data_IF_432390999268
#
_entry.id   IF_432390999268
#
_cell.length_a   1.000
_cell.length_b   1.000
_cell.length_c   1.000
_cell.angle_alpha   90.00
_cell.angle_beta   90.00
_cell.angle_gamma   90.00
#
_symmetry.space_group_name_H-M   'P 1'
#
loop_
_entity.id
_entity.type
_entity.pdbx_description
1 polymer ?
#
# COMPACT_ATOMS: atom_id res chain seq x y z
N UNK A 1 -62.72 30.76 7.40
CA UNK A 1 -61.55 31.33 6.26
C UNK A 1 -60.39 30.35 7.09
N UNK A 2 -59.98 29.12 6.81
CA UNK A 2 -59.07 28.51 6.51
C UNK A 2 -57.98 28.37 6.49
N UNK A 3 -56.77 29.24 7.06
CA UNK A 3 -55.72 29.15 6.50
C UNK A 3 -54.74 28.59 6.65
N UNK A 4 -54.08 27.10 5.53
CA UNK A 4 -53.73 25.68 6.13
C UNK A 4 -52.22 26.15 6.14
N UNK A 5 -51.68 25.19 7.50
CA UNK A 5 -50.47 25.19 7.97
C UNK A 5 -49.92 24.47 6.72
N UNK A 6 -48.40 25.26 5.79
CA UNK A 6 -47.24 24.54 5.28
C UNK A 6 -46.76 23.93 6.05
N UNK A 7 -46.30 22.67 6.21
CA UNK A 7 -45.83 21.66 6.99
C UNK A 7 -44.61 21.76 5.74
N UNK A 8 -43.42 22.08 6.01
CA UNK A 8 -42.36 22.35 5.42
C UNK A 8 -41.46 21.25 6.09
N UNK A 9 -41.49 20.15 5.05
CA UNK A 9 -40.73 19.04 4.69
C UNK A 9 -39.29 19.07 4.28
N UNK A 10 -38.39 19.43 5.56
CA UNK A 10 -36.94 19.46 5.36
C UNK A 10 -36.65 17.84 5.29
N UNK A 11 -35.93 17.73 3.99
CA UNK A 11 -35.24 16.39 3.11
C UNK A 11 -34.13 16.37 3.75
N UNK A 12 -33.73 15.92 5.04
CA UNK A 12 -32.37 15.12 4.71
C UNK A 12 -31.50 14.24 3.81
N UNK A 13 -30.63 15.14 3.20
CA UNK A 13 -30.19 13.92 2.22
C UNK A 13 -28.72 14.03 2.88
N UNK A 14 -27.95 12.34 3.08
CA UNK A 14 -26.58 12.03 3.33
C UNK A 14 -26.13 11.83 1.92
N UNK A 15 -25.06 12.50 1.70
CA UNK A 15 -24.33 11.52 0.29
C UNK A 15 -22.90 11.19 1.15
N UNK A 16 -22.72 9.96 0.26
CA UNK A 16 -21.26 9.57 0.84
C UNK A 16 -20.42 9.70 -0.23
N UNK A 17 -19.12 10.33 0.22
CA UNK A 17 -18.20 10.05 -1.06
C UNK A 17 -17.12 9.13 -0.43
N UNK A 18 -16.54 8.52 -1.73
CA UNK A 18 -15.17 7.69 -1.44
C UNK A 18 -13.79 8.35 -2.20
N UNK A 19 -12.80 8.71 -1.69
CA UNK A 19 -11.77 9.22 -2.55
C UNK A 19 -10.35 8.61 -2.67
N UNK A 20 -9.56 8.56 -2.79
CA UNK A 20 -8.63 8.17 -2.97
C UNK A 20 -7.33 9.16 -3.20
N UNK A 21 -8.06 9.98 -2.59
CA UNK A 21 -6.79 11.35 -3.21
C UNK A 21 -6.51 12.17 -1.57
N UNK A 22 -5.69 11.83 -0.98
CA UNK A 22 -5.18 12.58 0.22
C UNK A 22 -4.99 14.08 0.22
N UNK A 23 -5.20 14.79 -1.37
CA UNK A 23 -4.97 16.09 -1.05
C UNK A 23 -6.01 16.76 -1.31
N UNK A 24 -7.29 15.98 -1.47
CA UNK A 24 -8.90 16.42 -1.75
C UNK A 24 -9.07 17.47 -0.22
N UNK A 25 -9.36 18.37 -0.47
CA UNK A 25 -9.70 19.76 0.19
C UNK A 25 -10.92 19.98 0.03
N UNK A 26 -11.91 19.86 0.57
CA UNK A 26 -13.11 20.11 0.82
C UNK A 26 -13.37 21.46 0.44
N UNK A 27 -14.69 22.31 -0.42
CA UNK A 27 -13.96 23.35 -1.11
C UNK A 27 -15.14 24.66 -0.17
N UNK A 28 -14.58 25.58 0.34
CA UNK A 28 -15.09 26.41 0.98
C UNK A 28 -16.45 26.60 0.99
N UNK A 29 -17.15 26.59 -0.18
CA UNK A 29 -18.38 26.49 -0.17
C UNK A 29 -19.43 25.44 0.36
N UNK A 30 -18.61 24.24 0.73
CA UNK A 30 -19.38 23.43 0.92
C UNK A 30 -19.42 23.33 2.44
N UNK A 31 -19.09 24.51 3.13
CA UNK A 31 -18.80 24.60 4.89
C UNK A 31 -19.68 24.54 5.71
N UNK A 32 -21.26 24.96 4.76
CA UNK A 32 -22.29 24.44 5.68
C UNK A 32 -23.32 23.34 5.60
N UNK A 33 -22.45 22.64 4.78
CA UNK A 33 -23.14 21.19 4.87
C UNK A 33 -22.36 20.38 6.20
N UNK A 34 -22.87 19.62 6.89
CA UNK A 34 -22.52 18.93 7.82
C UNK A 34 -21.20 17.87 7.27
N UNK A 35 -20.53 17.87 7.14
CA UNK A 35 -19.38 16.90 6.38
C UNK A 35 -18.36 16.19 7.39
N UNK A 36 -18.51 14.70 7.54
CA UNK A 36 -17.81 14.18 8.37
C UNK A 36 -16.56 13.27 7.01
N UNK A 37 -15.38 13.64 7.31
CA UNK A 37 -14.90 13.02 6.20
C UNK A 37 -14.17 11.94 7.51
N UNK A 38 -13.91 10.43 6.78
CA UNK A 38 -13.33 9.09 7.46
C UNK A 38 -11.98 9.09 6.70
N UNK A 39 -10.77 8.96 7.03
CA UNK A 39 -10.06 8.39 6.28
C UNK A 39 -10.10 6.56 6.59
N UNK A 40 -10.22 6.06 5.37
CA UNK A 40 -9.79 4.70 5.22
C UNK A 40 -8.74 4.47 4.75
N UNK A 41 -7.80 4.08 6.06
CA UNK A 41 -6.86 3.88 5.53
C UNK A 41 -6.64 1.72 6.09
N UNK A 42 -5.11 1.50 5.81
CA UNK A 42 -5.17 -0.20 5.93
C UNK A 42 -5.57 -0.16 7.45
N UNK A 43 -5.91 -1.22 7.32
CA UNK A 43 -6.44 -1.98 9.01
C UNK A 43 -5.15 -1.81 10.01
N UNK A 44 -5.53 -1.67 11.31
CA UNK A 44 -4.30 -2.26 12.22
C UNK A 44 -4.44 -3.57 12.16
N UNK A 45 -3.14 -4.24 12.86
CA UNK A 45 -2.97 -5.88 12.61
C UNK A 45 -4.28 -6.53 13.43
N UNK A 46 -4.47 -5.87 14.26
CA UNK A 46 -5.73 -6.28 15.11
C UNK A 46 -7.25 -6.51 14.56
N UNK A 47 -7.17 -5.39 13.36
CA UNK A 47 -8.52 -5.41 12.74
C UNK A 47 -8.55 -6.10 11.53
N UNK A 48 -7.03 -6.44 11.04
CA UNK A 48 -7.06 -7.10 10.03
C UNK A 48 -6.85 -8.68 10.16
N UNK A 49 -6.60 -8.81 11.28
CA UNK A 49 -6.61 -10.29 11.81
C UNK A 49 -8.42 -10.64 11.70
N UNK A 50 -9.09 -9.53 12.82
CA UNK A 50 -10.13 -9.89 12.91
C UNK A 50 -10.95 -10.31 11.46
N UNK A 51 -10.92 -9.15 10.21
CA UNK A 51 -11.33 -9.15 9.54
C UNK A 51 -10.64 -10.87 8.58
N UNK A 52 -9.53 -10.83 8.37
CA UNK A 52 -9.13 -12.30 7.83
C UNK A 52 -10.00 -13.58 8.69
N UNK A 53 -9.80 -13.62 10.00
CA UNK A 53 -10.85 -14.88 10.41
C UNK A 53 -12.13 -14.92 10.32
N UNK A 54 -12.97 -13.70 9.72
CA UNK A 54 -14.03 -13.37 9.47
C UNK A 54 -14.14 -13.76 8.27
N UNK A 55 -13.29 -13.40 6.93
CA UNK A 55 -13.17 -13.99 5.16
C UNK A 55 -13.05 -15.52 5.60
N UNK A 56 -12.19 -16.36 6.51
CA UNK A 56 -12.12 -17.58 6.44
C UNK A 56 -13.38 -18.15 6.88
N UNK A 57 -14.14 -17.98 8.30
CA UNK A 57 -15.16 -18.16 8.44
C UNK A 57 -16.53 -18.43 7.28
N UNK A 58 -15.95 -17.49 6.22
CA UNK A 58 -17.54 -17.42 4.97
C UNK A 58 -16.88 -18.30 3.75
N UNK A 59 -15.55 -18.88 4.07
CA UNK A 59 -15.36 -19.99 3.08
C UNK A 59 -15.83 -21.22 3.31
N UNK A 60 -15.72 -22.28 2.42
CA UNK A 60 -15.94 -24.16 2.41
C UNK A 60 -15.00 -24.26 3.64
N UNK A 61 -15.72 -25.08 4.22
CA UNK A 61 -15.16 -25.94 5.46
C UNK A 61 -13.84 -26.61 5.05
N UNK A 62 -13.56 -27.24 3.66
CA UNK A 62 -12.52 -27.95 3.22
C UNK A 62 -11.08 -26.81 3.16
N UNK A 63 -11.50 -25.41 2.84
CA UNK A 63 -10.67 -24.44 2.81
C UNK A 63 -10.17 -23.79 3.62
N UNK A 64 -11.32 -23.69 4.91
CA UNK A 64 -10.69 -23.15 5.95
C UNK A 64 -9.45 -23.74 7.21
N UNK A 65 -9.25 -25.41 6.51
CA UNK A 65 -8.39 -26.23 7.18
C UNK A 65 -6.86 -25.48 6.76
N UNK A 66 -6.77 -25.47 5.63
CA UNK A 66 -5.46 -23.87 4.69
C UNK A 66 -4.92 -23.32 5.75
N UNK A 67 -5.50 -22.38 6.16
CA UNK A 67 -5.59 -20.93 6.94
C UNK A 67 -5.12 -21.10 8.75
N UNK A 68 -3.85 -20.69 8.93
CA UNK A 68 -3.43 -20.62 10.02
C UNK A 68 -4.89 -19.48 10.61
N UNK A 69 -5.50 -19.97 12.13
CA UNK A 69 -6.33 -19.03 12.94
C UNK A 69 -5.60 -18.07 13.69
N UNK A 70 -4.40 -18.62 14.21
CA UNK A 70 -3.74 -17.41 15.52
C UNK A 70 -3.07 -17.09 15.18
N UNK A 71 -2.55 -15.70 16.07
CA UNK A 71 -2.28 -14.31 15.92
C UNK A 71 -0.64 -14.52 15.18
N UNK A 72 -0.17 -15.39 16.09
CA UNK A 72 0.87 -15.81 15.64
C UNK A 72 1.48 -15.83 14.09
N UNK A 73 1.32 -16.45 13.69
CA UNK A 73 0.76 -17.31 12.25
C UNK A 73 -0.39 -16.07 11.12
N UNK A 74 -1.02 -15.07 11.68
CA UNK A 74 -1.42 -13.91 10.80
C UNK A 74 -0.02 -12.77 11.34
N UNK A 75 0.47 -12.79 11.89
CA UNK A 75 1.99 -11.68 11.49
C UNK A 75 2.30 -12.00 10.48
N UNK A 76 2.43 -12.84 9.73
CA UNK A 76 3.37 -13.33 8.55
C UNK A 76 2.21 -12.91 7.13
N UNK A 77 1.09 -12.88 6.90
CA UNK A 77 0.22 -12.09 6.54
C UNK A 77 -0.13 -10.85 6.73
N UNK A 78 -0.05 -10.42 7.72
CA UNK A 78 -0.06 -8.98 8.11
C UNK A 78 1.18 -8.17 7.04
N UNK A 79 2.39 -8.82 7.75
CA UNK A 79 3.72 -8.59 7.60
C UNK A 79 3.90 -8.68 5.23
N UNK A 80 2.67 -9.53 4.40
CA UNK A 80 2.53 -9.46 3.64
C UNK A 80 2.14 -8.55 2.49
N UNK A 81 0.65 -8.31 3.43
CA UNK A 81 -0.47 -7.58 3.08
C UNK A 81 -0.68 -6.19 3.68
N UNK A 82 -0.04 -5.40 4.99
CA UNK A 82 -0.26 -4.83 5.49
C UNK A 82 -1.15 -4.15 5.82
N UNK A 83 -2.06 -5.51 6.12
CA UNK A 83 -3.75 -4.93 6.19
C UNK A 83 -4.29 -4.51 5.86
N UNK A 84 -4.02 -3.83 4.54
CA UNK A 84 -5.34 -4.06 2.91
C UNK A 84 -5.60 -5.15 2.96
N UNK A 85 -7.20 -4.67 3.30
CA UNK A 85 -8.18 -5.67 3.00
C UNK A 85 -8.08 -6.70 1.76
N UNK A 86 -8.09 -5.95 0.78
CA UNK A 86 -7.46 -6.71 -0.84
C UNK A 86 -6.77 -7.38 -1.21
N UNK A 87 -5.15 -6.83 -0.78
CA UNK A 87 -4.41 -8.02 -0.57
C UNK A 87 -4.65 -8.93 0.45
N UNK A 88 -5.24 -8.71 1.85
CA UNK A 88 -5.89 -9.97 2.45
C UNK A 88 -6.80 -10.91 1.71
N UNK A 89 -7.52 -10.36 0.71
CA UNK A 89 -8.37 -11.39 0.55
C UNK A 89 -7.89 -11.66 -1.28
N UNK A 90 -6.38 -11.44 -1.22
CA UNK A 90 -5.71 -12.13 -2.76
C UNK A 90 -4.80 -12.55 -2.10
N UNK A 91 -4.29 -12.81 -0.84
CA UNK A 91 -3.57 -14.00 0.01
C UNK A 91 -4.35 -15.17 0.47
N UNK A 92 -5.71 -14.88 0.34
CA UNK A 92 -6.68 -15.89 0.75
C UNK A 92 -6.51 -16.62 -0.68
N UNK A 93 -7.45 -16.12 -1.50
CA UNK A 93 -8.17 -16.81 -2.94
C UNK A 93 -6.28 -17.85 -3.49
N UNK A 94 -5.39 -16.76 -3.27
CA UNK A 94 -4.19 -17.20 -4.02
C UNK A 94 -3.69 -18.63 -3.31
N UNK A 95 -4.32 -18.74 -2.09
CA UNK A 95 -4.50 -20.24 -1.12
C UNK A 95 -4.69 -20.93 -1.54
N UNK A 96 -6.13 -20.31 -1.56
CA UNK A 96 -7.22 -21.63 -2.02
C UNK A 96 -7.10 -21.89 -3.84
N UNK A 97 -6.66 -21.22 -4.84
CA UNK A 97 -6.72 -21.81 -5.96
C UNK A 97 -5.09 -22.97 -5.77
N UNK A 98 -4.13 -22.78 -4.86
CA UNK A 98 -3.24 -23.86 -4.72
C UNK A 98 -3.79 -25.19 -4.32
N UNK A 99 -4.75 -25.03 -3.60
CA UNK A 99 -4.96 -26.16 -2.88
C UNK A 99 -5.17 -27.83 -4.01
N UNK A 100 -5.45 -27.09 -4.96
CA UNK A 100 -5.71 -28.91 -5.34
C UNK A 100 -4.22 -29.34 -5.88
N UNK A 101 -3.40 -28.77 -6.31
CA UNK A 101 -2.11 -29.03 -6.01
C UNK A 101 -1.03 -29.22 -5.14
N UNK A 102 -0.43 -27.99 -4.17
CA UNK A 102 0.17 -28.12 -3.20
C UNK A 102 0.00 -27.50 -2.09
N UNK A 103 -1.47 -27.20 -1.80
CA UNK A 103 -1.81 -26.30 -0.38
C UNK A 103 -1.10 -25.46 0.26
N UNK A 104 0.10 -25.47 -0.66
CA UNK A 104 0.85 -23.83 0.05
C UNK A 104 0.64 -22.47 -0.18
N UNK A 105 0.40 -21.92 1.22
CA UNK A 105 0.22 -20.59 1.25
C UNK A 105 1.20 -19.37 0.56
N UNK A 106 0.31 -18.43 -0.12
CA UNK A 106 1.81 -17.11 -0.56
C UNK A 106 2.74 -16.85 0.55
N UNK A 107 3.99 -16.81 0.72
CA UNK A 107 5.16 -16.12 0.88
C UNK A 107 5.98 -14.86 -0.02
N UNK A 108 7.05 -14.39 0.34
CA UNK A 108 7.12 -13.35 -0.24
C UNK A 108 8.03 -13.13 -1.83
N UNK A 109 8.19 -14.26 -1.95
CA UNK A 109 8.68 -15.46 -3.26
C UNK A 109 7.54 -15.80 -4.19
N UNK A 110 6.39 -15.59 -3.80
CA UNK A 110 5.15 -16.78 -4.68
C UNK A 110 3.88 -15.71 -4.43
N UNK A 111 3.92 -14.86 -3.24
CA UNK A 111 2.59 -14.05 -3.78
C UNK A 111 2.53 -12.86 -4.52
N UNK A 112 1.47 -13.49 -5.22
CA UNK A 112 1.35 -12.33 -6.29
C UNK A 112 1.31 -11.04 -6.64
N UNK A 113 0.48 -10.39 -5.58
CA UNK A 113 0.77 -8.94 -5.18
C UNK A 113 2.34 -7.96 -5.25
N UNK A 114 3.17 -9.01 -4.86
CA UNK A 114 4.92 -8.95 -4.36
C UNK A 114 5.21 -8.77 -5.57
N UNK A 115 4.64 -10.15 -6.51
CA UNK A 115 5.58 -10.66 -7.46
C UNK A 115 5.41 -9.45 -8.64
N UNK A 116 4.10 -9.33 -8.92
CA UNK A 116 3.94 -7.69 -9.86
C UNK A 116 4.14 -6.29 -9.78
N UNK A 117 4.41 -6.33 -8.27
CA UNK A 117 4.76 -4.81 -7.69
C UNK A 117 6.94 -5.00 -8.16
N UNK A 118 7.24 -5.93 -7.97
CA UNK A 118 8.44 -6.80 -8.27
C UNK A 118 8.92 -6.59 -9.86
N UNK A 119 7.89 -7.17 -10.90
CA UNK A 119 8.15 -6.99 -12.36
C UNK A 119 7.71 -5.29 -12.69
N UNK A 120 7.58 -4.66 -11.73
CA UNK A 120 7.28 -3.23 -12.59
C UNK A 120 8.28 -2.52 -12.16
N UNK A 121 8.87 -3.14 -10.66
CA UNK A 121 10.31 -2.25 -11.01
C UNK A 121 11.61 -2.84 -11.98
N UNK A 122 11.47 -3.94 -11.88
CA UNK A 122 12.71 -4.61 -12.66
C UNK A 122 12.57 -4.18 -14.02
N UNK A 123 11.71 -3.82 -14.74
CA UNK A 123 11.11 -3.25 -15.95
C UNK A 123 11.14 -1.97 -15.81
N UNK A 124 11.21 -0.69 -15.43
CA UNK A 124 11.46 0.55 -15.04
C UNK A 124 13.17 0.89 -14.48
N UNK A 125 13.82 -0.77 -14.52
CA UNK A 125 15.39 -0.57 -14.18
C UNK A 125 16.03 -0.76 -16.02
N UNK A 126 15.38 -1.60 -16.74
CA UNK A 126 15.66 -1.40 -17.96
C UNK A 126 15.05 -1.00 -18.57
N UNK A 127 13.94 -0.30 -18.36
CA UNK A 127 13.40 0.60 -19.32
C UNK A 127 14.37 1.61 -20.54
N UNK A 128 14.85 1.37 -21.90
CA UNK A 128 15.61 2.30 -22.32
C UNK A 128 15.04 3.47 -22.55
N UNK A 129 15.14 4.98 -22.69
CA UNK A 129 15.06 6.09 -22.50
C UNK A 129 13.56 6.43 -21.61
N UNK A 130 13.48 7.83 -21.67
CA UNK A 130 12.12 8.66 -21.58
C UNK A 130 11.87 8.94 -19.88
N UNK A 131 12.80 8.70 -19.08
CA UNK A 131 13.14 8.34 -17.55
C UNK A 131 14.25 9.58 -17.09
N UNK A 132 14.22 10.49 -16.40
CA UNK A 132 15.07 11.51 -16.08
C UNK A 132 16.11 10.90 -15.12
N UNK A 133 15.31 10.28 -14.69
CA UNK A 133 16.45 8.82 -13.60
C UNK A 133 17.59 7.55 -14.39
N UNK A 134 18.87 7.41 -13.80
CA UNK A 134 19.58 5.90 -13.64
C UNK A 134 18.82 5.00 -12.89
N UNK A 135 19.34 3.84 -13.66
CA UNK A 135 19.06 2.53 -12.69
C UNK A 135 19.69 2.54 -11.35
N UNK A 136 20.65 3.79 -11.16
CA UNK A 136 21.73 3.66 -9.93
C UNK A 136 21.02 4.77 -8.97
N UNK A 137 19.90 6.01 -9.83
CA UNK A 137 19.43 6.73 -8.90
C UNK A 137 18.28 5.86 -8.26
N UNK A 138 17.67 4.90 -9.06
CA UNK A 138 16.30 4.21 -8.78
C UNK A 138 16.81 3.42 -7.51
N UNK A 139 18.01 2.50 -7.89
CA UNK A 139 18.32 1.94 -6.95
C UNK A 139 18.72 2.23 -5.18
N UNK A 140 19.00 3.61 -5.57
CA UNK A 140 19.57 4.44 -4.39
C UNK A 140 18.32 4.91 -3.07
N UNK A 141 17.20 5.21 -4.53
CA UNK A 141 15.85 5.43 -3.59
C UNK A 141 15.56 4.41 -2.84
N UNK A 142 15.55 3.08 -4.08
CA UNK A 142 14.80 1.40 -3.47
C UNK A 142 15.62 1.79 -1.81
N UNK A 143 16.71 1.30 -1.50
CA UNK A 143 17.39 1.58 -0.55
C UNK A 143 17.40 2.52 0.44
N UNK A 144 17.51 3.66 0.24
CA UNK A 144 16.68 4.37 1.22
C UNK A 144 15.56 3.98 2.01
N UNK A 145 14.64 3.96 0.91
CA UNK A 145 13.18 3.51 0.91
C UNK A 145 13.31 1.65 2.22
N UNK A 146 14.14 1.42 1.83
CA UNK A 146 13.98 0.06 2.44
C UNK A 146 14.53 -0.04 3.81
N UNK A 147 15.64 1.21 3.85
CA UNK A 147 16.57 0.77 5.36
C UNK A 147 16.14 2.35 6.41
N UNK A 148 14.80 2.69 5.76
CA UNK A 148 14.45 3.51 6.56
C UNK A 148 13.75 3.40 8.02
N UNK A 149 13.43 1.98 8.34
CA UNK A 149 13.08 1.66 9.66
C UNK A 149 11.57 1.99 10.04
N UNK A 150 11.28 3.43 9.59
CA UNK A 150 10.53 3.59 10.24
C UNK A 150 9.12 3.16 9.20
N UNK A 151 9.22 2.92 7.79
CA UNK A 151 8.94 2.67 6.72
C UNK A 151 8.60 4.26 5.65
N UNK A 152 8.88 4.91 6.34
CA UNK A 152 8.97 6.22 5.16
C UNK A 152 10.20 7.22 5.03
N UNK A 153 10.85 7.69 4.40
CA UNK A 153 11.87 8.80 4.13
C UNK A 153 11.13 10.31 4.17
N UNK A 154 11.89 11.00 5.17
CA UNK A 154 11.44 12.44 4.34
C UNK A 154 12.08 13.43 3.46
N UNK A 155 10.79 13.21 2.15
CA UNK A 155 10.91 13.85 1.25
C UNK A 155 12.00 14.93 0.56
N UNK A 156 12.66 15.63 1.49
CA UNK A 156 13.72 16.27 1.15
C UNK A 156 15.40 15.44 1.40
N UNK A 157 14.97 14.57 2.09
CA UNK A 157 16.49 13.63 1.72
C UNK A 157 16.52 12.85 0.64
N UNK A 158 15.30 12.50 -0.29
CA UNK A 158 15.37 11.71 -1.45
C UNK A 158 15.27 13.05 -2.38
N UNK A 159 15.33 14.27 -1.97
CA UNK A 159 15.69 15.19 -3.59
C UNK A 159 17.21 15.64 -3.43
N UNK A 160 17.65 15.67 -2.17
CA UNK A 160 19.28 15.52 -1.57
C UNK A 160 20.27 14.54 -2.69
N UNK A 161 19.72 13.23 -2.58
CA UNK A 161 20.06 11.71 -2.59
C UNK A 161 19.86 12.18 -4.51
N UNK A 162 18.85 12.16 -5.34
CA UNK A 162 19.08 12.50 -6.52
C UNK A 162 18.41 13.46 -7.22
N UNK A 163 17.79 14.53 -6.72
CA UNK A 163 17.28 15.35 -7.62
C UNK A 163 15.86 15.49 -7.33
N UNK A 164 14.65 16.55 -7.47
CA UNK A 164 13.79 16.96 -7.14
C UNK A 164 12.85 15.49 -8.55
N UNK A 165 13.56 16.43 -9.48
CA UNK A 165 12.73 16.33 -10.97
C UNK A 165 13.23 14.81 -10.60
N UNK A 166 13.76 13.94 -10.58
CA UNK A 166 13.29 12.61 -10.38
C UNK A 166 12.94 11.78 -9.25
N UNK A 167 12.91 12.31 -8.15
CA UNK A 167 11.50 12.30 -7.01
C UNK A 167 10.69 12.49 -7.44
N UNK A 168 10.24 12.89 -8.19
CA UNK A 168 8.53 13.71 -9.00
C UNK A 168 8.16 12.72 -9.86
N UNK A 169 9.56 12.68 -10.48
CA UNK A 169 8.94 11.23 -11.83
C UNK A 169 8.38 10.18 -11.01
N UNK A 170 9.74 9.65 -10.12
CA UNK A 170 9.61 8.57 -9.57
C UNK A 170 7.71 8.16 -8.73
N UNK A 171 7.22 9.75 -7.95
CA UNK A 171 5.66 9.59 -7.30
C UNK A 171 4.78 9.32 -8.16
N UNK A 172 5.21 10.23 -9.45
CA UNK A 172 4.09 10.63 -10.55
C UNK A 172 4.02 8.88 -11.51
N UNK A 173 4.98 7.95 -11.43
CA UNK A 173 5.01 6.76 -11.82
C UNK A 173 4.60 5.44 -11.21
N UNK A 174 4.09 6.41 -9.98
CA UNK A 174 3.63 5.24 -8.83
C UNK A 174 4.40 4.20 -8.54
N UNK A 175 5.78 4.61 -8.32
CA UNK A 175 7.00 3.86 -7.79
C UNK A 175 6.93 4.58 -6.26
N UNK A 176 6.40 5.64 -5.77
CA UNK A 176 6.59 6.05 -4.70
C UNK A 176 5.82 6.89 -4.57
N UNK A 177 5.07 6.82 -3.25
CA UNK A 177 4.09 7.76 -2.71
C UNK A 177 4.54 9.07 -2.10
N UNK A 178 4.22 10.50 -2.08
CA UNK A 178 3.99 11.41 -1.56
C UNK A 178 3.17 11.54 -0.67
N UNK A 179 3.60 12.03 0.37
CA UNK A 179 3.08 12.08 1.88
C UNK A 179 3.23 13.45 2.42
N UNK A 180 2.28 14.54 1.75
CA UNK A 180 2.70 16.28 2.07
C UNK A 180 2.60 16.05 4.17
N UNK A 181 2.91 17.21 4.70
CA UNK A 181 2.84 17.26 6.06
C UNK A 181 1.64 17.33 6.63
N UNK A 182 1.28 16.66 7.44
CA UNK A 182 -0.48 16.61 8.18
C UNK A 182 0.05 15.53 9.61
N UNK A 183 -0.85 16.12 10.22
CA UNK A 183 -0.92 15.77 11.57
C UNK A 183 -2.05 14.54 11.30
N UNK A 184 -2.92 13.96 10.59
CA UNK A 184 -3.39 12.79 10.49
C UNK A 184 -2.93 11.72 9.71
N UNK A 185 -1.38 11.29 9.89
CA UNK A 185 -1.23 10.05 9.41
C UNK A 185 -1.32 8.79 10.34
N UNK A 186 -1.82 8.48 10.79
CA UNK A 186 -2.27 7.49 12.00
C UNK A 186 -1.72 6.05 11.65
N UNK A 187 -1.22 6.05 10.27
CA UNK A 187 -0.60 4.94 9.97
C UNK A 187 0.98 4.79 10.09
N UNK A 188 1.49 6.18 10.09
CA UNK A 188 2.63 6.36 9.97
C UNK A 188 3.51 6.72 11.65
N UNK A 189 4.29 5.68 12.29
CA UNK A 189 5.38 5.60 13.50
C UNK A 189 6.68 5.73 13.41
N UNK A 190 7.36 6.65 14.32
CA UNK A 190 6.71 8.06 14.35
C UNK A 190 5.96 8.26 13.57
N UNK A 191 5.29 9.51 13.79
CA UNK A 191 4.54 10.71 13.07
C UNK A 191 5.58 11.32 12.50
N UNK A 192 5.19 12.00 10.96
CA UNK A 192 6.19 12.39 10.57
C UNK A 192 6.18 13.86 11.11
N UNK A 193 7.13 15.02 11.03
CA UNK A 193 7.11 16.45 11.11
C UNK A 193 7.39 17.25 9.91
N UNK A 194 7.25 16.61 9.06
CA UNK A 194 7.43 17.18 7.38
C UNK A 194 7.19 16.60 6.24
N UNK A 195 6.54 16.71 5.04
CA UNK A 195 6.39 15.79 3.99
C UNK A 195 7.41 14.42 3.95
N UNK A 196 7.16 13.45 3.32
CA UNK A 196 7.61 12.27 3.90
C UNK A 196 6.98 11.68 2.50
N UNK A 197 7.65 10.41 2.00
CA UNK A 197 7.18 9.80 0.73
C UNK A 197 7.36 7.96 1.78
N UNK A 198 6.78 7.35 1.28
CA UNK A 198 6.60 5.99 1.29
C UNK A 198 6.15 5.38 -0.06
N UNK A 199 6.50 3.78 0.52
CA UNK A 199 5.87 2.86 -0.70
C UNK A 199 4.37 2.89 -1.26
N UNK A 200 3.74 2.58 -1.72
CA UNK A 200 2.93 2.71 -2.50
C UNK A 200 1.76 1.63 -1.69
N UNK A 201 2.53 0.91 -1.40
CA UNK A 201 1.94 -0.16 0.22
C UNK A 201 2.86 -1.16 0.37
N UNK A 202 2.61 -2.01 1.42
CA UNK A 202 3.55 -3.31 1.97
C UNK A 202 4.01 -4.32 0.65
N UNK A 203 2.91 -4.48 -0.19
CA UNK A 203 3.38 -5.21 -1.14
C UNK A 203 4.81 -4.81 -2.25
N UNK A 204 4.49 -3.02 -2.64
CA UNK A 204 5.71 -2.83 -3.35
C UNK A 204 6.69 -2.61 -2.10
N UNK A 205 6.75 -2.20 -0.90
CA UNK A 205 7.66 -2.41 0.02
C UNK A 205 8.50 -4.05 -0.13
N UNK A 206 7.89 -4.85 -0.07
CA UNK A 206 8.15 -6.13 0.01
C UNK A 206 9.49 -6.42 -1.70
N UNK A 207 8.47 -6.02 -2.60
CA UNK A 207 9.08 -5.81 -3.97
C UNK A 207 10.08 -5.17 -3.54
N UNK A 208 10.40 -3.73 -3.61
CA UNK A 208 11.82 -3.55 -3.54
C UNK A 208 12.87 -4.31 -2.39
N UNK A 209 12.36 -4.74 -1.06
CA UNK A 209 13.20 -6.05 -0.61
C UNK A 209 13.74 -6.93 -1.49
N UNK A 210 12.98 -7.32 -2.09
CA UNK A 210 13.30 -8.69 -2.83
C UNK A 210 14.10 -8.26 -4.11
N UNK A 211 14.00 -6.70 -4.51
CA UNK A 211 14.78 -6.69 -5.61
C UNK A 211 16.13 -6.11 -5.25
N UNK A 212 16.05 -5.66 -4.22
CA UNK A 212 17.62 -5.57 -3.81
C UNK A 212 18.54 -6.46 -3.18
N UNK A 213 17.56 -7.56 -2.64
CA UNK A 213 18.24 -8.59 -1.93
C UNK A 213 18.85 -9.39 -3.63
N UNK A 214 18.29 -9.52 -4.62
CA UNK A 214 18.71 -10.01 -5.75
C UNK A 214 19.45 -9.71 -6.43
N UNK A 215 19.85 -8.47 -5.93
CA UNK A 215 21.18 -7.44 -6.84
C UNK A 215 21.94 -7.11 -5.69
N UNK A 216 21.98 -7.65 -4.93
CA UNK A 216 23.14 -7.76 -3.60
C UNK A 216 24.44 -8.74 -4.20
N UNK A 217 25.74 -8.47 -4.10
CA UNK A 217 26.55 -9.34 -4.68
C UNK A 217 27.08 -10.80 -3.89
N UNK A 218 25.73 -11.22 -3.59
CA UNK A 218 25.68 -12.40 -2.95
C UNK A 218 24.93 -13.78 -4.42
N UNK A 219 24.55 -12.99 -5.57
CA UNK A 219 23.97 -13.03 -6.15
C UNK A 219 24.84 -13.25 -8.04
N UNK A 220 26.22 -12.29 -7.89
CA UNK A 220 26.71 -11.69 -8.55
C UNK A 220 27.94 -12.36 -9.43
N UNK A 221 27.75 -14.36 -9.56
CA UNK A 221 28.35 -15.04 -10.25
C UNK A 221 28.57 -14.86 -10.96
N UNK A 222 26.76 -14.82 -11.38
CA UNK A 222 26.40 -15.54 -12.83
C UNK A 222 25.65 -14.42 -13.90
N UNK A 223 26.20 -12.94 -13.47
CA UNK A 223 26.66 -12.11 -15.25
C UNK A 223 27.70 -12.17 -15.45
N UNK A 224 28.66 -12.62 -15.61
CA UNK A 224 29.79 -12.49 -16.68
C UNK A 224 29.99 -13.38 -17.57
N UNK A 225 30.15 -12.79 -18.92
CA UNK A 225 29.76 -13.60 -19.72
C UNK A 225 28.72 -14.34 -20.54
N UNK A 226 27.63 -13.66 -21.42
CA UNK A 226 27.57 -14.25 -23.00
C UNK A 226 27.32 -13.17 -23.23
#
# INVERSE_FOLDING_TARGET
MDRGARHDLQFLFAAIFTLNDLTFTIDPALASLHINTYILGDLSQSESHRYFLELIKSLPRECQDLFPLDERSFDRIFYLTGGRMLLIEEYVYQGIRSMPTTRILPNEKTFKAILLAKSGLEQKLTSAGGQPYTSKDLLDVLSAVVNAGCGYVPYMTLIQLVGSAKVDYMIEQNILYYRPESENYSDLQPFPTSSVVTPTGTHALRAMETLLRNLSPKSAENYTDS
#
